data_IF_458847603531
#
_entry.id   IF_458847603531
#
_cell.length_a   1.000
_cell.length_b   1.000
_cell.length_c   1.000
_cell.angle_alpha   90.00
_cell.angle_beta   90.00
_cell.angle_gamma   90.00
#
_symmetry.space_group_name_H-M   'P 1'
#
loop_
_entity.id
_entity.type
_entity.pdbx_description
1 polymer ?
#
# COMPACT_ATOMS: atom_id res chain seq x y z
N UNK A 1 17.45 -10.24 43.21
CA UNK A 1 16.68 -10.98 41.77
C UNK A 1 15.48 -9.84 41.22
N UNK A 2 16.21 -9.31 40.05
CA UNK A 2 15.90 -8.29 39.46
C UNK A 2 15.11 -9.21 38.44
N UNK A 3 13.98 -8.78 38.20
CA UNK A 3 13.09 -9.26 37.06
C UNK A 3 13.09 -7.98 36.00
N UNK A 4 13.76 -8.64 34.78
CA UNK A 4 13.78 -8.37 33.52
C UNK A 4 12.60 -8.15 32.88
N UNK A 5 11.87 -6.91 32.45
CA UNK A 5 10.36 -6.78 31.69
C UNK A 5 10.79 -7.53 29.90
N UNK A 6 10.38 -8.54 29.67
CA UNK A 6 10.30 -8.80 28.17
C UNK A 6 10.25 -8.37 27.31
N UNK A 7 11.22 -7.74 26.75
CA UNK A 7 10.50 -6.56 25.60
C UNK A 7 10.01 -7.07 24.41
N UNK A 8 9.13 -6.74 23.71
CA UNK A 8 8.13 -7.27 22.42
C UNK A 8 9.18 -6.98 21.52
N UNK A 9 9.54 -7.85 21.54
CA UNK A 9 10.55 -8.05 19.73
C UNK A 9 9.58 -7.91 18.55
N UNK A 10 9.35 -6.46 17.96
CA UNK A 10 8.35 -6.79 16.41
C UNK A 10 9.98 -6.92 15.36
N UNK A 11 9.26 -8.19 15.01
CA UNK A 11 10.29 -8.31 13.73
C UNK A 11 9.85 -7.97 12.21
N UNK A 12 9.54 -6.23 11.87
CA UNK A 12 9.26 -6.02 10.57
C UNK A 12 10.34 -5.87 9.45
N UNK A 13 10.15 -7.91 8.77
CA UNK A 13 10.90 -7.89 7.96
C UNK A 13 9.87 -7.29 6.74
N UNK A 14 10.64 -6.19 5.79
CA UNK A 14 9.65 -5.51 5.28
C UNK A 14 10.18 -6.50 3.41
N UNK A 15 9.85 -7.84 3.83
CA UNK A 15 9.24 -8.35 2.50
C UNK A 15 8.32 -7.94 1.51
N UNK A 16 8.92 -7.53 0.01
CA UNK A 16 7.84 -6.67 -0.82
C UNK A 16 6.67 -7.88 -0.71
N UNK A 17 6.10 -8.10 0.15
CA UNK A 17 4.86 -9.02 0.01
C UNK A 17 3.41 -7.78 -0.50
N UNK A 18 2.35 -8.09 -0.90
CA UNK A 18 1.24 -7.36 -0.66
C UNK A 18 0.98 -6.39 -0.15
N UNK A 19 1.49 -5.48 -0.25
CA UNK A 19 0.88 -4.98 1.00
C UNK A 19 -0.57 -4.10 0.90
N UNK A 20 -1.59 -3.96 1.90
CA UNK A 20 -2.61 -3.37 1.56
C UNK A 20 -2.43 -1.73 1.65
N UNK A 21 -3.01 -1.36 0.56
CA UNK A 21 -1.93 0.28 0.28
C UNK A 21 -2.82 0.71 -0.77
N UNK A 22 -2.99 2.45 -0.30
CA UNK A 22 -3.25 3.72 -0.47
C UNK A 22 -2.43 3.96 -1.91
N UNK A 23 -2.59 4.45 -3.09
CA UNK A 23 -2.09 4.54 -4.08
C UNK A 23 -1.16 6.37 -3.58
N UNK A 24 -2.08 7.16 -4.57
CA UNK A 24 -2.25 9.06 -4.46
C UNK A 24 -3.47 9.26 -3.81
N UNK A 25 -3.06 10.62 -3.58
CA UNK A 25 -4.37 11.43 -2.50
C UNK A 25 -4.44 12.56 -3.45
N UNK A 26 -5.68 13.20 -3.21
CA UNK A 26 -5.64 14.52 -3.84
C UNK A 26 -4.58 15.86 -3.20
N UNK A 27 -3.80 16.08 -4.15
CA UNK A 27 -2.48 16.86 -3.52
C UNK A 27 -2.81 18.74 -3.21
N UNK A 28 -4.48 18.90 -3.42
CA UNK A 28 -5.11 20.08 -3.22
C UNK A 28 -5.04 21.05 -4.46
N UNK A 29 -5.46 22.36 -4.35
CA UNK A 29 -5.68 23.22 -3.19
C UNK A 29 -7.15 22.50 -2.87
N UNK A 30 -7.29 22.11 -1.52
CA UNK A 30 -8.32 21.72 -0.60
C UNK A 30 -9.59 22.48 -0.83
N UNK A 31 -10.56 22.81 -1.26
CA UNK A 31 -12.03 23.68 -1.55
C UNK A 31 -13.23 23.22 -0.22
N UNK A 32 -13.68 24.31 0.15
CA UNK A 32 -14.94 24.63 0.92
C UNK A 32 -16.12 23.32 0.93
N UNK A 33 -16.29 23.27 -0.76
CA UNK A 33 -17.43 21.98 -0.65
C UNK A 33 -17.10 20.84 -0.71
N UNK A 34 -15.97 20.33 0.26
CA UNK A 34 -15.64 19.26 0.44
C UNK A 34 -15.03 18.92 2.06
N UNK A 35 -15.29 20.23 2.74
CA UNK A 35 -14.67 20.54 4.09
C UNK A 35 -13.45 20.83 3.90
N UNK A 36 -12.98 21.00 3.32
CA UNK A 36 -11.70 21.53 3.14
C UNK A 36 -10.53 20.12 2.98
N UNK A 37 -11.02 18.69 2.81
CA UNK A 37 -10.81 17.67 2.60
C UNK A 37 -10.31 17.58 1.49
N UNK A 38 -9.17 16.72 1.28
CA UNK A 38 -8.50 15.88 0.46
C UNK A 38 -9.95 15.51 -0.77
N UNK A 39 -10.28 15.96 -1.90
CA UNK A 39 -11.16 15.23 -2.45
C UNK A 39 -11.34 13.89 -2.95
N UNK A 40 -9.96 13.41 -3.11
CA UNK A 40 -10.19 11.73 -3.38
C UNK A 40 -8.79 11.19 -2.69
N UNK A 41 -9.00 9.67 -2.70
CA UNK A 41 -7.98 8.70 -2.68
C UNK A 41 -8.11 7.72 -3.84
N UNK A 42 -6.84 7.16 -4.48
CA UNK A 42 -6.76 6.45 -5.25
C UNK A 42 -5.79 4.98 -4.61
N UNK A 43 -6.30 3.79 -5.17
CA UNK A 43 -6.04 2.83 -4.63
C UNK A 43 -5.05 2.20 -5.82
N UNK A 44 -4.14 1.55 -5.32
CA UNK A 44 -2.88 0.46 -6.26
C UNK A 44 -3.81 -0.25 -7.11
N UNK A 45 -4.92 -0.61 -7.63
CA UNK A 45 -5.17 -0.79 -8.79
C UNK A 45 -6.47 0.06 -9.46
N UNK A 46 -5.91 1.34 -9.07
CA UNK A 46 -6.01 2.51 -9.77
C UNK A 46 -7.70 3.05 -9.57
N UNK A 47 -8.48 2.69 -8.92
CA UNK A 47 -9.52 3.11 -8.77
C UNK A 47 -9.32 4.12 -7.77
N UNK A 48 -10.25 5.59 -8.20
CA UNK A 48 -10.79 6.41 -7.17
C UNK A 48 -11.97 7.04 -6.53
N UNK A 49 -11.09 7.01 -5.43
CA UNK A 49 -12.97 7.40 -4.54
C UNK A 49 -13.01 9.08 -4.68
N UNK A 50 -14.15 9.97 -4.60
CA UNK A 50 -14.28 10.83 -3.83
C UNK A 50 -14.43 10.80 -2.21
N UNK A 51 -14.44 11.89 -1.53
CA UNK A 51 -15.66 11.76 -0.13
C UNK A 51 -16.78 11.87 -0.59
N UNK A 52 -17.01 11.00 -0.07
CA UNK A 52 -18.63 10.46 0.14
C UNK A 52 -19.50 11.47 0.69
N UNK A 53 -20.18 12.66 -0.12
CA UNK A 53 -20.74 13.72 0.72
C UNK A 53 -22.10 13.71 -0.36
N UNK A 54 -22.29 12.45 -1.17
CA UNK A 54 -23.50 12.66 -2.16
C UNK A 54 -24.57 12.31 -0.77
N UNK A 55 -25.94 13.08 -1.30
CA UNK A 55 -27.16 12.86 -0.97
C UNK A 55 -28.26 11.67 -1.82
N UNK A 56 -27.55 10.87 -2.96
CA UNK A 56 -28.10 10.09 -3.47
C UNK A 56 -27.97 8.84 -2.44
N UNK A 57 -29.78 8.39 -3.12
CA UNK A 57 -29.96 7.11 -2.25
C UNK A 57 -30.08 5.96 -2.84
N UNK A 58 -30.39 4.58 -2.21
CA UNK A 58 -30.17 3.65 -3.09
C UNK A 58 -31.59 2.75 -3.79
N UNK A 59 -31.63 3.07 -4.70
CA UNK A 59 -32.75 2.44 -5.36
C UNK A 59 -33.18 1.41 -5.11
N UNK A 60 -32.71 0.27 -4.26
CA UNK A 60 -32.42 -0.93 -3.95
C UNK A 60 -33.40 -1.02 -2.89
N UNK A 61 -33.37 -0.36 -2.07
CA UNK A 61 -33.39 -0.05 -0.30
C UNK A 61 -34.40 0.65 -0.33
N UNK A 62 -35.41 0.86 -0.12
CA UNK A 62 -36.19 1.92 0.35
C UNK A 62 -35.82 2.95 1.95
N UNK A 63 -35.69 4.00 1.97
CA UNK A 63 -35.24 4.35 3.35
C UNK A 63 -36.70 4.69 4.31
N UNK A 64 -36.38 5.03 5.66
CA UNK A 64 -37.43 5.51 6.83
C UNK A 64 -37.47 7.01 6.91
N UNK A 65 -38.62 6.78 7.33
CA UNK A 65 -38.72 8.33 7.94
C UNK A 65 -37.61 8.99 8.79
N UNK A 66 -37.21 9.85 8.46
CA UNK A 66 -35.68 10.49 8.92
C UNK A 66 -34.45 9.66 9.19
N UNK A 67 -34.61 9.10 8.23
CA UNK A 67 -33.26 7.87 7.63
C UNK A 67 -33.40 7.04 6.40
N UNK A 68 -32.77 8.49 5.79
CA UNK A 68 -33.02 7.63 4.06
C UNK A 68 -31.62 7.00 3.76
N UNK A 69 -32.05 6.52 2.74
CA UNK A 69 -31.26 5.37 2.61
C UNK A 69 -29.71 5.37 1.97
N UNK A 70 -29.08 6.19 2.08
CA UNK A 70 -28.02 6.77 1.60
C UNK A 70 -27.08 5.91 0.95
N UNK A 71 -26.18 6.59 -0.12
CA UNK A 71 -24.98 6.04 -1.04
C UNK A 71 -23.98 6.14 -0.49
N UNK A 72 -23.79 7.49 0.75
CA UNK A 72 -22.78 7.42 1.47
C UNK A 72 -23.43 7.71 3.08
N UNK A 73 -22.24 7.35 3.65
CA UNK A 73 -22.34 7.35 5.17
C UNK A 73 -22.51 8.71 5.74
N UNK A 74 -23.62 9.13 5.71
CA UNK A 74 -23.85 10.60 6.10
C UNK A 74 -25.23 10.56 7.37
N UNK A 75 -24.18 10.59 8.77
CA UNK A 75 -24.61 10.61 9.90
C UNK A 75 -25.13 11.57 10.23
N UNK A 76 -26.61 12.23 10.23
CA UNK A 76 -26.96 13.51 11.14
C UNK A 76 -26.91 13.60 12.25
N UNK A 77 -26.07 14.72 12.87
CA UNK A 77 -25.60 15.19 14.07
C UNK A 77 -26.79 16.39 14.85
N UNK A 78 -27.22 16.09 15.87
CA UNK A 78 -28.22 17.61 16.23
C UNK A 78 -27.61 18.63 16.41
N UNK A 79 -27.77 19.51 16.02
CA UNK A 79 -26.68 20.52 16.25
C UNK A 79 -25.30 21.04 15.42
N UNK A 80 -25.07 20.03 14.66
CA UNK A 80 -23.88 19.82 13.89
C UNK A 80 -23.86 19.89 12.37
N UNK A 81 -24.82 18.12 12.06
CA UNK A 81 -25.65 18.41 10.46
C UNK A 81 -26.82 17.89 10.36
N UNK A 82 -27.50 19.10 9.87
CA UNK A 82 -28.63 18.15 9.37
C UNK A 82 -28.95 18.17 7.82
N UNK A 83 -29.13 16.91 7.48
CA UNK A 83 -29.22 15.89 6.31
C UNK A 83 -30.53 16.47 5.55
N UNK A 84 -31.18 17.33 5.84
CA UNK A 84 -32.21 18.18 4.79
C UNK A 84 -32.03 19.69 4.49
N UNK A 85 -31.05 19.96 4.86
CA UNK A 85 -30.32 20.94 4.71
C UNK A 85 -29.25 20.85 3.50
N UNK A 86 -28.75 21.82 2.81
CA UNK A 86 -27.80 21.67 2.02
C UNK A 86 -26.39 21.47 2.68
N UNK A 87 -25.66 20.95 2.60
CA UNK A 87 -24.55 20.83 2.74
C UNK A 87 -23.37 22.09 2.66
N UNK A 88 -22.97 22.68 4.11
CA UNK A 88 -22.38 23.81 3.88
C UNK A 88 -21.21 24.06 5.10
N UNK A 89 -20.00 23.85 4.69
CA UNK A 89 -18.62 23.81 5.45
C UNK A 89 -18.30 24.80 6.19
N UNK A 90 -17.94 25.84 7.24
CA UNK A 90 -18.10 24.67 8.50
C UNK A 90 -19.85 24.48 9.05
N UNK A 91 -20.55 25.34 8.89
CA UNK A 91 -21.99 25.26 9.21
C UNK A 91 -22.79 24.38 9.50
N UNK A 92 -23.31 23.40 8.27
CA UNK A 92 -23.98 22.47 8.48
C UNK A 92 -23.30 21.04 7.32
N UNK A 93 -22.52 20.36 8.08
CA UNK A 93 -21.68 19.71 7.51
C UNK A 93 -21.15 18.58 8.69
N UNK A 94 -21.26 17.00 8.02
CA UNK A 94 -20.72 15.85 9.01
C UNK A 94 -19.72 15.96 9.48
N UNK A 95 -19.80 15.76 10.93
CA UNK A 95 -18.47 15.93 11.66
C UNK A 95 -17.01 14.41 11.22
N UNK A 96 -17.97 13.55 11.19
CA UNK A 96 -17.51 12.33 9.98
C UNK A 96 -17.93 11.80 8.13
N UNK A 97 -16.51 11.93 7.91
CA UNK A 97 -17.19 11.35 6.29
C UNK A 97 -16.12 10.36 5.61
N UNK A 98 -16.54 9.63 4.66
CA UNK A 98 -15.86 8.67 3.88
C UNK A 98 -15.27 8.56 2.52
N UNK A 99 -14.09 8.27 2.18
CA UNK A 99 -13.81 8.12 0.95
C UNK A 99 -14.09 6.60 0.52
N UNK A 100 -14.18 5.59 1.43
CA UNK A 100 -14.35 4.30 1.93
C UNK A 100 -14.82 4.14 3.00
N UNK A 101 -15.99 2.66 2.67
CA UNK A 101 -15.91 2.10 3.98
C UNK A 101 -16.79 0.75 3.79
N UNK A 102 -16.50 -0.45 4.00
CA UNK A 102 -16.60 -1.28 4.15
C UNK A 102 -17.18 -2.47 5.78
N UNK A 103 -17.99 -2.78 6.31
CA UNK A 103 -18.66 -3.06 7.38
C UNK A 103 -18.94 -4.31 7.13
N UNK A 104 -18.77 -5.07 8.22
CA UNK A 104 -19.21 -6.70 8.33
C UNK A 104 -19.59 -7.46 10.09
N UNK A 105 -20.52 -7.65 9.82
CA UNK A 105 -20.96 -8.42 11.39
C UNK A 105 -20.73 -9.76 10.99
N UNK A 106 -20.71 -10.47 12.45
CA UNK A 106 -21.08 -11.68 12.36
C UNK A 106 -21.49 -12.24 13.75
N UNK A 107 -22.87 -12.80 13.67
CA UNK A 107 -23.38 -13.01 15.19
C UNK A 107 -23.94 -14.92 15.26
N UNK A 108 -23.29 -15.31 16.47
CA UNK A 108 -23.63 -16.45 16.69
C UNK A 108 -23.44 -16.59 18.14
N UNK A 109 -25.25 -16.52 18.44
CA UNK A 109 -25.35 -16.51 20.08
C UNK A 109 -25.37 -17.28 20.53
N UNK A 110 -25.14 -18.66 19.62
CA UNK A 110 -25.04 -20.10 20.18
C UNK A 110 -23.51 -20.38 21.20
N UNK A 111 -22.90 -19.69 19.91
CA UNK A 111 -21.19 -19.97 20.19
C UNK A 111 -20.74 -18.79 21.23
N UNK A 112 -21.66 -17.56 21.54
CA UNK A 112 -21.31 -16.48 21.86
C UNK A 112 -20.51 -15.19 21.23
N UNK A 113 -20.27 -15.43 19.98
CA UNK A 113 -19.83 -14.32 18.95
C UNK A 113 -21.10 -13.31 18.95
N UNK A 114 -20.04 -11.90 18.66
CA UNK A 114 -20.94 -11.24 18.29
C UNK A 114 -19.61 -10.36 17.84
N UNK A 115 -19.22 -9.94 16.50
CA UNK A 115 -17.75 -9.60 15.84
C UNK A 115 -18.66 -8.31 14.81
N UNK A 116 -17.85 -7.34 14.83
CA UNK A 116 -18.16 -5.91 14.33
C UNK A 116 -16.38 -5.37 13.18
N UNK A 117 -16.54 -5.85 12.28
CA UNK A 117 -15.37 -5.05 11.73
C UNK A 117 -15.57 -3.90 11.44
N UNK A 118 -14.92 -3.03 10.80
CA UNK A 118 -15.05 -1.81 10.00
C UNK A 118 -13.72 -1.59 9.37
N UNK A 119 -13.84 -1.19 8.35
CA UNK A 119 -12.66 -0.76 7.53
C UNK A 119 -12.80 0.31 6.49
N UNK A 120 -12.07 1.21 7.06
CA UNK A 120 -12.21 3.02 6.38
C UNK A 120 -11.42 3.90 5.87
N UNK A 121 -11.17 4.38 4.99
CA UNK A 121 -10.43 5.70 5.06
C UNK A 121 -11.59 6.96 5.37
N UNK A 122 -11.19 7.17 6.33
CA UNK A 122 -12.27 8.14 7.16
C UNK A 122 -11.84 10.01 7.37
N UNK A 123 -12.75 10.61 6.96
CA UNK A 123 -12.35 12.26 7.07
C UNK A 123 -13.10 12.61 8.55
N UNK A 124 -12.41 13.50 9.50
CA UNK A 124 -13.17 13.75 10.84
C UNK A 124 -12.43 15.27 11.08
N UNK A 125 -12.93 15.36 12.20
CA UNK A 125 -12.54 16.81 12.96
C UNK A 125 -12.09 16.61 14.07
N UNK A 126 -10.25 17.16 14.45
CA UNK A 126 -9.72 16.58 15.86
C UNK A 126 -10.51 16.88 17.14
N UNK A 127 -11.08 18.22 16.95
CA UNK A 127 -12.33 18.53 18.25
C UNK A 127 -13.58 17.71 18.33
N UNK A 128 -14.07 17.00 16.89
CA UNK A 128 -15.07 16.58 16.67
C UNK A 128 -16.22 17.36 16.37
N UNK A 129 -16.01 18.59 15.70
CA UNK A 129 -17.01 19.16 15.35
C UNK A 129 -15.82 20.02 13.81
N UNK A 130 -16.79 20.28 12.43
CA UNK A 130 -16.62 20.47 11.84
C UNK A 130 -15.80 22.22 11.86
N UNK A 131 -14.48 21.99 11.91
CA UNK A 131 -13.67 23.30 11.63
C UNK A 131 -12.54 23.52 10.92
N UNK A 132 -12.17 24.64 10.14
CA UNK A 132 -11.27 24.75 9.35
C UNK A 132 -9.95 24.68 10.19
N UNK A 133 -9.05 23.58 9.86
CA UNK A 133 -7.48 23.78 10.75
C UNK A 133 -7.44 22.05 11.44
N UNK A 134 -9.01 21.88 11.53
CA UNK A 134 -8.90 20.98 12.13
C UNK A 134 -9.61 19.27 11.30
N UNK A 135 -9.40 19.31 10.14
CA UNK A 135 -9.27 17.92 9.45
C UNK A 135 -8.25 17.13 9.19
N UNK A 136 -8.97 15.62 9.84
CA UNK A 136 -7.88 14.55 9.72
C UNK A 136 -8.63 13.52 8.77
N UNK A 137 -7.68 12.82 8.17
CA UNK A 137 -7.73 11.61 7.48
C UNK A 137 -6.78 10.69 8.04
N UNK A 138 -7.46 9.49 7.84
CA UNK A 138 -6.51 8.33 8.31
C UNK A 138 -7.39 6.91 7.56
N UNK A 139 -6.44 5.43 7.60
CA UNK A 139 -7.06 4.56 7.50
C UNK A 139 -7.36 3.96 8.53
N UNK A 140 -9.13 3.41 9.27
CA UNK A 140 -9.11 2.70 9.70
C UNK A 140 -9.35 1.22 9.77
N UNK A 141 -8.81 0.49 10.54
CA UNK A 141 -9.66 -0.63 10.77
C UNK A 141 -10.22 -1.31 11.99
N UNK A 142 -11.62 -1.51 12.65
CA UNK A 142 -11.76 -1.78 13.77
C UNK A 142 -12.60 -2.70 13.88
N UNK A 143 -12.26 -4.00 15.00
CA UNK A 143 -12.46 -4.94 15.34
C UNK A 143 -12.95 -5.16 16.72
N UNK A 144 -14.21 -4.96 16.98
CA UNK A 144 -15.17 -5.70 18.78
C UNK A 144 -15.93 -6.92 18.44
N UNK A 145 -15.39 -7.46 19.68
CA UNK A 145 -15.88 -9.33 19.09
C UNK A 145 -16.16 -9.52 20.67
N UNK A 146 -17.56 -9.73 20.93
CA UNK A 146 -17.71 -10.34 22.08
C UNK A 146 -17.21 -11.86 22.49
N UNK A 147 -16.70 -12.67 22.94
CA UNK A 147 -16.12 -13.74 23.06
C UNK A 147 -16.58 -14.61 23.95
N UNK A 148 -16.93 -16.20 24.24
CA UNK A 148 -17.87 -16.61 25.89
C UNK A 148 -16.29 -17.28 26.73
N UNK A 149 -15.35 -16.78 25.81
CA UNK A 149 -13.67 -17.31 26.78
C UNK A 149 -12.69 -17.11 26.47
N UNK A 150 -11.30 -17.45 27.57
CA UNK A 150 -10.29 -16.85 27.77
C UNK A 150 -9.70 -17.75 26.73
N UNK A 151 -8.85 -17.10 25.66
CA UNK A 151 -7.58 -17.90 24.87
C UNK A 151 -7.44 -17.01 23.80
N UNK A 152 -6.44 -17.62 22.43
CA UNK A 152 -6.13 -17.10 21.39
C UNK A 152 -7.34 -16.81 20.24
N UNK A 153 -7.45 -16.10 20.04
CA UNK A 153 -8.42 -15.76 18.96
C UNK A 153 -7.39 -15.05 17.76
N UNK A 154 -7.80 -15.68 16.04
CA UNK A 154 -7.22 -15.13 14.86
C UNK A 154 -8.09 -14.85 14.26
N UNK A 155 -8.35 -13.62 13.80
CA UNK A 155 -9.63 -12.89 13.07
C UNK A 155 -8.29 -12.62 11.45
N UNK A 156 -8.33 -13.23 10.53
CA UNK A 156 -8.52 -13.02 9.41
C UNK A 156 -9.44 -11.98 7.99
N UNK A 157 -9.20 -10.98 7.91
CA UNK A 157 -9.96 -9.75 7.33
C UNK A 157 -9.40 -9.63 5.95
N UNK A 158 -10.08 -9.11 5.03
CA UNK A 158 -9.61 -8.35 3.75
C UNK A 158 -8.04 -7.99 3.77
N UNK A 159 -7.75 -7.52 4.60
CA UNK A 159 -6.57 -6.23 5.10
C UNK A 159 -5.59 -7.20 5.54
N UNK A 160 -5.46 -8.04 6.02
CA UNK A 160 -4.80 -9.02 6.85
C UNK A 160 -4.97 -10.23 8.19
N UNK A 161 -4.11 -10.37 9.15
CA UNK A 161 -4.80 -10.98 10.19
C UNK A 161 -4.22 -10.58 11.52
N UNK A 162 -4.98 -10.35 12.43
CA UNK A 162 -4.63 -9.90 13.68
C UNK A 162 -5.27 -11.09 14.96
N UNK A 163 -4.07 -10.69 15.72
CA UNK A 163 -3.97 -12.54 16.79
C UNK A 163 -4.06 -11.71 17.78
N UNK A 164 -5.41 -12.07 18.37
CA UNK A 164 -5.74 -11.73 19.91
C UNK A 164 -5.56 -12.43 21.18
N UNK A 165 -4.47 -12.31 22.43
CA UNK A 165 -4.74 -13.15 23.41
C UNK A 165 -6.01 -12.24 24.30
N UNK A 166 -6.86 -13.13 24.45
CA UNK A 166 -7.91 -12.56 25.64
C UNK A 166 -7.78 -13.20 26.86
N UNK A 167 -7.57 -12.62 27.74
CA UNK A 167 -7.49 -13.40 29.40
C UNK A 167 -8.78 -13.48 29.51
N UNK A 168 -9.78 -13.29 29.66
CA UNK A 168 -11.00 -13.23 29.93
C UNK A 168 -12.36 -13.54 28.68
N UNK A 169 -13.56 -13.71 29.02
CA UNK A 169 -14.79 -13.90 27.94
C UNK A 169 -15.60 -12.42 28.64
N UNK A 170 -16.06 -12.18 27.13
CA UNK A 170 -17.15 -11.02 27.91
C UNK A 170 -17.68 -10.35 26.64
N UNK A 171 -18.34 -9.13 26.83
CA UNK A 171 -18.61 -8.13 25.77
C UNK A 171 -17.41 -7.81 25.86
N UNK A 172 -17.03 -7.00 24.24
CA UNK A 172 -15.85 -7.02 23.64
C UNK A 172 -14.69 -7.04 24.06
N UNK A 173 -14.26 -8.31 24.72
CA UNK A 173 -13.13 -8.58 25.17
C UNK A 173 -11.69 -8.49 24.24
N UNK A 174 -12.74 -8.49 22.73
CA UNK A 174 -11.57 -8.21 22.46
C UNK A 174 -12.20 -6.65 21.32
N UNK A 175 -11.35 -5.64 21.77
CA UNK A 175 -11.54 -4.13 21.15
C UNK A 175 -10.48 -3.26 20.80
N UNK A 176 -10.06 -3.69 19.26
CA UNK A 176 -9.20 -3.12 18.71
C UNK A 176 -9.74 -1.89 17.68
N UNK A 177 -9.12 -0.85 17.69
CA UNK A 177 -9.27 0.10 16.94
C UNK A 177 -7.28 0.41 16.05
N UNK A 178 -7.28 0.57 14.57
CA UNK A 178 -6.45 0.96 14.69
C UNK A 178 -6.48 2.23 13.69
N UNK A 179 -6.00 3.23 13.59
CA UNK A 179 -5.99 4.31 12.88
C UNK A 179 -5.05 4.48 12.52
N UNK A 180 -4.30 4.93 11.38
CA UNK A 180 -3.29 5.08 10.45
C UNK A 180 -3.18 6.20 9.87
N UNK A 181 -2.25 7.11 9.88
CA UNK A 181 -2.21 8.57 9.04
C UNK A 181 -2.94 9.66 9.64
N UNK A 182 -3.47 9.85 10.77
CA UNK A 182 -3.42 11.23 12.05
C UNK A 182 -2.13 11.24 12.19
N UNK A 183 -2.16 12.54 11.86
CA UNK A 183 -0.79 13.66 11.48
C UNK A 183 -1.15 15.19 11.82
N UNK A 184 -0.20 15.57 11.54
CA UNK A 184 -1.39 17.58 11.75
C UNK A 184 -2.37 17.67 11.01
N UNK A 185 -3.07 18.75 11.54
CA UNK A 185 -3.93 18.83 10.58
C UNK A 185 -3.89 19.25 9.11
N UNK A 186 -4.94 18.75 8.25
CA UNK A 186 -4.67 19.23 6.42
C UNK A 186 -3.99 18.30 5.99
N UNK A 187 -3.28 17.02 6.78
CA UNK A 187 -2.40 16.40 6.09
C UNK A 187 -3.24 15.06 5.83
N UNK A 188 -2.89 14.96 4.28
CA UNK A 188 -3.83 13.86 4.04
C UNK A 188 -2.71 12.74 3.53
N UNK A 189 -1.33 12.58 3.17
CA UNK A 189 -0.69 11.76 2.85
C UNK A 189 -0.46 10.41 3.66
N UNK A 190 -1.08 11.31 4.61
CA UNK A 190 -0.94 10.12 6.31
C UNK A 190 -1.38 8.65 6.19
N UNK A 191 -2.62 8.91 5.25
CA UNK A 191 -3.73 7.56 5.25
C UNK A 191 -2.90 6.97 3.67
N UNK A 192 -1.81 7.29 3.34
CA UNK A 192 -1.36 6.05 2.06
C UNK A 192 -0.27 5.03 3.11
N UNK A 193 -0.05 5.55 4.10
CA UNK A 193 0.83 4.49 4.91
C UNK A 193 -0.32 3.37 5.74
N UNK A 194 -1.77 3.68 5.63
CA UNK A 194 -2.20 2.90 6.21
C UNK A 194 -2.23 1.45 5.49
N UNK A 195 -2.95 0.83 6.18
CA UNK A 195 -3.27 -0.69 5.24
C UNK A 195 -5.01 -1.68 4.96
N UNK A 196 -5.28 -0.38 4.42
CA UNK A 196 -6.52 -0.13 3.40
C UNK A 196 -6.44 0.18 2.28
N UNK A 197 -6.58 -1.02 1.34
CA UNK A 197 -6.25 -0.61 -0.02
C UNK A 197 -5.79 -2.13 -0.69
N UNK A 198 -6.58 -2.43 -2.09
CA UNK A 198 -7.29 -1.58 -2.78
C UNK A 198 -8.63 -1.84 -2.42
N UNK A 199 -9.61 -0.67 -2.83
CA UNK A 199 -10.74 -1.00 -2.30
C UNK A 199 -11.44 -2.36 -2.39
N UNK A 200 -12.44 -2.45 -1.31
CA UNK A 200 -13.20 -4.11 -1.37
C UNK A 200 -14.28 -3.04 -2.50
N UNK A 201 -15.06 -3.95 -2.64
CA UNK A 201 -16.16 -3.34 -3.83
C UNK A 201 -17.38 -5.08 -3.96
N UNK A 202 -18.34 -4.30 -3.76
CA UNK A 202 -19.68 -5.26 -3.76
C UNK A 202 -19.34 -6.14 -5.54
N UNK A 203 -19.64 -7.29 -5.50
CA UNK A 203 -19.52 -8.17 -6.63
C UNK A 203 -20.56 -7.98 -7.62
N UNK A 204 -21.85 -7.18 -6.90
CA UNK A 204 -23.10 -6.76 -7.63
C UNK A 204 -22.97 -5.34 -8.29
N UNK A 205 -21.70 -4.61 -7.69
CA UNK A 205 -21.51 -3.08 -8.10
C UNK A 205 -20.90 -3.08 -9.55
N UNK A 206 -20.47 -1.71 -9.80
CA UNK A 206 -21.03 -0.76 -9.33
C UNK A 206 -22.94 0.07 -9.19
N UNK A 207 -22.85 0.91 -8.94
CA UNK A 207 -23.92 1.17 -8.28
C UNK A 207 -24.21 2.56 -9.25
N UNK A 208 -25.19 2.67 -9.88
CA UNK A 208 -25.50 4.15 -10.30
C UNK A 208 -26.91 4.74 -9.68
N UNK A 209 -26.53 6.10 -8.81
CA UNK A 209 -27.53 7.02 -8.56
C UNK A 209 -27.50 8.32 -8.90
N UNK A 210 -29.36 8.89 -8.77
CA UNK A 210 -29.29 10.31 -8.71
C UNK A 210 -28.89 10.96 -7.51
N UNK A 211 -28.17 11.99 -7.36
CA UNK A 211 -27.82 12.89 -6.70
C UNK A 211 -28.87 13.85 -6.47
N UNK A 212 -29.86 14.07 -5.79
CA UNK A 212 -31.12 14.92 -5.91
C UNK A 212 -30.53 16.28 -5.78
N UNK A 213 -29.33 16.79 -5.20
CA UNK A 213 -29.18 18.00 -5.09
C UNK A 213 -28.43 18.56 -6.52
N UNK A 214 -27.88 17.68 -7.29
CA UNK A 214 -27.31 18.46 -8.82
C UNK A 214 -27.96 17.38 -9.90
N UNK A 215 -28.86 16.65 -9.56
CA UNK A 215 -29.40 15.60 -10.70
C UNK A 215 -28.45 14.70 -11.41
N UNK A 216 -26.93 15.32 -10.64
CA UNK A 216 -26.39 14.14 -11.50
C UNK A 216 -25.85 12.73 -11.32
N UNK A 217 -25.76 12.02 -12.74
CA UNK A 217 -25.56 10.35 -12.16
C UNK A 217 -24.52 9.87 -11.15
N UNK A 218 -24.32 9.31 -10.68
CA UNK A 218 -23.00 9.28 -9.81
C UNK A 218 -23.26 7.56 -9.41
N UNK A 219 -21.53 7.13 -9.91
CA UNK A 219 -21.51 5.75 -9.32
C UNK A 219 -20.76 5.30 -8.06
N UNK A 220 -21.40 4.04 -7.23
CA UNK A 220 -20.72 3.80 -6.41
C UNK A 220 -20.12 2.40 -6.52
N UNK A 221 -18.88 2.24 -5.69
CA UNK A 221 -18.71 0.60 -5.63
C UNK A 221 -19.36 -0.04 -4.95
N UNK A 222 -20.40 -0.20 -3.76
CA UNK A 222 -21.27 -0.48 -3.17
C UNK A 222 -22.20 -0.05 -2.72
N UNK A 223 -23.58 -0.44 -2.05
CA UNK A 223 -24.69 0.23 -1.29
C UNK A 223 -24.43 0.01 0.01
N UNK A 224 -24.40 0.98 0.89
CA UNK A 224 -23.98 0.60 2.30
C UNK A 224 -25.21 0.32 2.75
N UNK A 225 -26.72 0.05 2.24
CA UNK A 225 -27.67 -0.11 2.75
C UNK A 225 -28.47 -2.07 2.15
N UNK A 226 -27.04 -2.67 1.88
CA UNK A 226 -27.20 -3.94 1.65
C UNK A 226 -26.21 -4.57 1.93
N UNK A 227 -26.42 -5.87 2.48
CA UNK A 227 -24.79 -6.87 2.84
C UNK A 227 -24.74 -8.08 1.83
N UNK A 228 -23.98 -7.45 0.73
CA UNK A 228 -23.51 -8.43 -0.19
C UNK A 228 -21.94 -8.50 -0.23
N UNK A 229 -21.42 -9.77 -0.95
CA UNK A 229 -20.63 -10.14 -1.29
C UNK A 229 -19.25 -9.76 -2.06
N UNK A 230 -18.18 -9.50 -1.33
CA UNK A 230 -17.15 -8.76 -2.22
C UNK A 230 -15.95 -9.19 -2.58
N UNK A 231 -15.01 -8.43 -3.62
CA UNK A 231 -14.07 -8.53 -3.97
C UNK A 231 -13.05 -7.79 -3.88
N UNK A 232 -11.72 -7.42 -4.07
CA UNK A 232 -10.86 -6.33 -3.80
C UNK A 232 -9.75 -6.55 -3.14
N UNK A 233 -10.17 -7.61 -2.02
CA UNK A 233 -8.68 -7.88 -1.14
C UNK A 233 -7.70 -8.41 -1.70
N UNK A 234 -6.25 -7.25 -1.41
CA UNK A 234 -4.94 -8.21 -1.90
C UNK A 234 -4.06 -9.06 -1.80
N UNK A 235 -5.02 -9.98 -0.24
CA UNK A 235 -4.86 -11.35 0.13
C UNK A 235 -5.58 -12.51 -0.22
N UNK A 236 -6.48 -11.68 -1.04
CA UNK A 236 -7.60 -12.78 -1.57
C UNK A 236 -8.47 -13.17 -0.52
N UNK A 237 -8.76 -12.30 0.61
CA UNK A 237 -9.44 -12.60 1.77
C UNK A 237 -10.70 -11.98 1.92
N UNK A 238 -11.35 -12.46 0.68
CA UNK A 238 -12.80 -11.03 0.66
C UNK A 238 -13.60 -11.69 1.74
N UNK A 239 -13.38 -12.58 2.76
CA UNK A 239 -14.08 -12.25 4.10
C UNK A 239 -13.57 -11.82 5.35
N UNK A 240 -14.67 -11.72 6.54
CA UNK A 240 -14.10 -11.97 7.88
C UNK A 240 -14.43 -13.33 8.42
N UNK A 241 -12.82 -13.91 9.31
CA UNK A 241 -13.43 -15.30 9.94
C UNK A 241 -12.16 -15.35 11.29
N UNK A 242 -12.79 -15.88 12.37
CA UNK A 242 -12.42 -15.80 13.02
C UNK A 242 -12.74 -17.53 13.87
N UNK A 243 -11.11 -17.15 14.21
CA UNK A 243 -10.92 -18.74 14.64
C UNK A 243 -10.30 -18.70 16.15
N UNK A 244 -10.76 -19.40 17.42
CA UNK A 244 -10.45 -19.88 18.36
C UNK A 244 -10.65 -20.96 19.39
N UNK A 245 -10.49 -20.73 20.68
CA UNK A 245 -9.94 -21.80 21.39
C UNK A 245 -11.87 -22.49 21.23
N UNK A 246 -11.64 -24.00 21.39
CA UNK A 246 -12.31 -25.09 21.43
C UNK A 246 -13.16 -25.45 20.19
N UNK A 247 -12.15 -25.03 18.73
CA UNK A 247 -12.56 -25.15 17.65
C UNK A 247 -13.64 -24.29 17.06
N UNK A 248 -13.42 -22.87 18.02
CA UNK A 248 -14.17 -21.77 16.98
C UNK A 248 -13.47 -21.68 15.48
N UNK A 249 -14.48 -21.51 14.54
CA UNK A 249 -14.10 -21.22 13.24
C UNK A 249 -15.58 -21.21 12.65
N UNK A 250 -15.52 -19.32 12.24
CA UNK A 250 -16.90 -18.42 11.94
C UNK A 250 -16.11 -17.59 11.11
N UNK A 251 -17.07 -17.88 9.60
CA UNK A 251 -16.68 -17.06 8.44
C UNK A 251 -18.21 -16.33 7.81
N UNK A 252 -17.92 -14.85 7.62
CA UNK A 252 -18.81 -14.29 6.59
C UNK A 252 -18.12 -13.35 5.68
N UNK A 253 -18.66 -13.71 4.73
CA UNK A 253 -17.95 -12.88 3.55
C UNK A 253 -18.67 -11.73 2.46
N UNK A 254 -19.97 -11.25 3.64
CA UNK A 254 -20.95 -10.29 3.04
C UNK A 254 -20.12 -9.28 3.93
N UNK A 255 -20.59 -7.97 3.28
CA UNK A 255 -20.11 -6.34 3.72
C UNK A 255 -21.16 -5.36 3.68
N UNK A 256 -21.63 -4.57 4.16
CA UNK A 256 -22.26 -3.14 4.11
C UNK A 256 -21.05 -2.40 3.40
N UNK A 257 -20.84 -1.85 1.97
CA UNK A 257 -19.84 -0.91 1.62
C UNK A 257 -20.00 0.08 1.31
N UNK A 258 -19.89 1.57 1.23
CA UNK A 258 -19.76 2.63 0.99
C UNK A 258 -18.28 3.25 -0.33
N UNK A 259 -18.65 4.12 -1.19
CA UNK A 259 -17.76 4.78 -1.77
C UNK A 259 -18.36 5.33 -3.10
N UNK A 260 -18.12 6.26 -3.30
CA UNK A 260 -18.20 7.25 -4.46
C UNK A 260 -17.38 7.20 -5.70
N UNK A 261 -17.12 6.54 -6.84
CA UNK A 261 -16.35 6.66 -8.20
C UNK A 261 -16.05 8.21 -8.15
N UNK A 262 -14.57 8.52 -8.36
CA UNK A 262 -14.27 9.82 -8.80
C UNK A 262 -14.62 9.86 -10.08
N UNK A 263 -15.01 11.39 -10.60
CA UNK A 263 -14.89 11.71 -11.54
C UNK A 263 -13.72 12.44 -12.48
N UNK A 264 -12.90 12.02 -11.65
CA UNK A 264 -10.99 13.11 -11.58
C UNK A 264 -10.38 11.50 -12.24
N UNK A 265 -10.13 12.09 -13.55
CA UNK A 265 -9.10 10.96 -14.37
C UNK A 265 -7.87 11.12 -14.13
N UNK A 266 -7.66 9.78 -13.30
CA UNK A 266 -6.09 9.65 -12.96
C UNK A 266 -5.51 8.59 -13.59
N UNK A 267 -4.25 8.91 -14.29
CA UNK A 267 -2.88 7.93 -14.18
C UNK A 267 -2.75 6.34 -14.12
N UNK A 268 -3.08 5.42 -14.44
CA UNK A 268 -2.70 3.81 -14.04
C UNK A 268 -1.52 3.76 -13.18
N UNK A 269 -1.51 3.61 -11.22
CA UNK A 269 -0.87 3.35 -10.46
C UNK A 269 0.41 2.86 -11.07
N UNK A 270 1.98 2.98 -10.76
CA UNK A 270 2.75 2.51 -11.42
C UNK A 270 4.05 2.56 -10.22
N UNK A 271 5.06 1.34 -9.70
CA UNK A 271 6.03 1.90 -8.92
C UNK A 271 6.73 1.21 -9.69
N UNK A 272 7.94 1.38 -10.26
CA UNK A 272 8.85 0.61 -10.77
C UNK A 272 9.87 0.29 -9.69
N UNK A 273 10.04 -0.88 -9.68
CA UNK A 273 10.87 -1.76 -8.53
C UNK A 273 12.32 -1.86 -9.05
N UNK A 274 12.69 -2.55 -10.28
CA UNK A 274 13.96 -2.57 -10.63
C UNK A 274 13.43 -2.49 -12.29
N UNK A 275 14.76 -1.34 -12.78
CA UNK A 275 15.86 -2.05 -14.06
C UNK A 275 16.83 -1.79 -14.45
N UNK A 276 17.44 -3.25 -14.27
CA UNK A 276 18.45 -4.09 -14.20
C UNK A 276 19.28 -4.48 -15.73
N UNK A 277 20.24 -4.24 -16.26
CA UNK A 277 20.61 -5.18 -17.32
C UNK A 277 22.21 -6.25 -16.43
N UNK A 278 22.20 -7.06 -17.29
CA UNK A 278 23.74 -7.91 -17.10
C UNK A 278 24.19 -7.82 -18.65
N UNK A 279 25.26 -8.35 -18.73
CA UNK A 279 25.86 -8.70 -19.94
C UNK A 279 27.52 -9.22 -20.09
N UNK A 280 27.39 -10.92 -20.69
CA UNK A 280 29.13 -11.23 -20.60
C UNK A 280 29.08 -11.81 -21.95
N UNK A 281 30.54 -11.93 -22.26
CA UNK A 281 30.85 -12.81 -23.69
C UNK A 281 30.73 -14.08 -23.52
N UNK A 282 30.38 -14.84 -24.38
CA UNK A 282 29.95 -16.33 -24.49
C UNK A 282 30.64 -17.13 -25.77
N UNK A 283 31.55 -17.51 -25.65
CA UNK A 283 32.03 -17.83 -26.98
C UNK A 283 32.39 -16.96 -27.83
N UNK A 284 32.84 -15.72 -27.33
CA UNK A 284 33.45 -14.49 -28.34
C UNK A 284 32.37 -13.52 -28.71
N UNK A 285 31.25 -13.72 -28.32
CA UNK A 285 30.01 -13.09 -29.11
C UNK A 285 29.16 -12.49 -27.44
N UNK A 286 28.84 -11.14 -27.27
CA UNK A 286 28.07 -10.57 -26.43
C UNK A 286 26.54 -11.24 -26.09
N UNK A 287 26.05 -11.64 -25.03
CA UNK A 287 25.04 -11.85 -24.20
C UNK A 287 24.64 -11.16 -22.96
N UNK A 288 23.52 -10.46 -23.53
CA UNK A 288 22.62 -9.43 -22.58
C UNK A 288 21.49 -10.17 -22.10
N UNK A 289 21.27 -9.17 -21.25
CA UNK A 289 20.01 -9.32 -20.28
C UNK A 289 19.59 -7.84 -20.06
N UNK A 290 18.35 -7.43 -19.53
CA UNK A 290 17.44 -6.70 -19.33
C UNK A 290 16.54 -7.24 -18.34
N UNK A 291 16.60 -7.04 -17.06
CA UNK A 291 15.36 -7.53 -15.92
C UNK A 291 14.83 -6.10 -15.85
N UNK A 292 13.15 -6.24 -15.91
CA UNK A 292 12.42 -4.86 -15.43
C UNK A 292 11.18 -5.19 -14.44
N UNK A 293 11.10 -4.96 -13.55
CA UNK A 293 10.26 -5.47 -11.96
C UNK A 293 9.15 -4.16 -11.83
N UNK A 294 7.83 -4.06 -12.17
CA UNK A 294 7.19 -3.12 -11.92
C UNK A 294 5.85 -3.65 -10.84
N UNK A 295 5.62 -2.52 -9.27
CA UNK A 295 4.20 -2.81 -9.41
C UNK A 295 3.11 -2.09 -10.37
N UNK A 296 2.14 -2.38 -10.84
CA UNK A 296 1.17 -1.98 -11.58
C UNK A 296 -0.11 -2.56 -11.49
N UNK A 297 -1.37 -1.98 -11.77
CA UNK A 297 -3.18 -2.58 -11.68
C UNK A 297 -2.66 -4.33 -11.99
N UNK A 298 -3.24 -5.02 -11.60
CA UNK A 298 -3.44 -6.44 -12.28
C UNK A 298 -4.50 -7.14 -12.77
N UNK A 299 -4.14 -8.22 -13.59
CA UNK A 299 -4.99 -8.46 -14.81
C UNK A 299 -6.80 -8.07 -14.28
N UNK A 300 -7.33 -7.44 -15.20
CA UNK A 300 -7.06 -6.77 -16.62
C UNK A 300 -6.39 -5.77 -17.07
N UNK A 301 -5.78 -5.36 -16.11
CA UNK A 301 -4.61 -4.02 -16.15
C UNK A 301 -3.19 -5.03 -17.37
N UNK A 302 -2.52 -4.10 -17.32
CA UNK A 302 -0.96 -4.82 -18.65
C UNK A 302 -0.26 -3.42 -18.05
N UNK A 303 0.99 -4.40 -18.24
CA UNK A 303 2.49 -3.39 -18.09
C UNK A 303 3.03 -4.14 -19.32
N UNK A 304 4.30 -3.50 -19.66
CA UNK A 304 5.23 -3.40 -20.70
C UNK A 304 5.91 -2.27 -20.83
N UNK A 305 7.36 -2.39 -21.28
CA UNK A 305 8.45 -1.91 -21.61
C UNK A 305 8.94 -1.55 -22.29
N UNK A 306 9.44 -0.53 -23.18
CA UNK A 306 10.64 -0.37 -24.24
C UNK A 306 12.13 -0.99 -24.02
N UNK A 307 12.32 -2.03 -24.26
CA UNK A 307 13.84 -2.12 -23.71
C UNK A 307 15.11 -0.87 -24.28
N UNK A 308 16.36 -0.76 -24.18
CA UNK A 308 17.30 -0.15 -24.56
C UNK A 308 17.62 0.32 -26.01
N UNK A 309 16.87 -0.41 -26.93
CA UNK A 309 16.89 -0.27 -28.24
C UNK A 309 15.46 -0.06 -28.64
N UNK A 310 14.79 0.16 -28.35
CA UNK A 310 13.28 0.88 -28.63
C UNK A 310 12.43 -0.51 -28.63
N UNK A 311 13.00 -1.70 -28.12
CA UNK A 311 11.56 -3.10 -28.70
C UNK A 311 10.71 -3.17 -27.64
N UNK A 312 9.34 -3.57 -28.22
CA UNK A 312 8.15 -3.04 -26.92
C UNK A 312 8.69 -4.57 -26.60
N UNK A 313 8.37 -4.88 -24.91
CA UNK A 313 8.20 -6.02 -24.54
C UNK A 313 6.86 -6.27 -23.76
N UNK A 314 6.28 -7.24 -23.64
CA UNK A 314 5.51 -7.33 -22.43
C UNK A 314 5.51 -7.88 -21.59
N UNK A 315 5.16 -7.54 -20.49
CA UNK A 315 5.53 -8.14 -19.14
C UNK A 315 4.43 -8.78 -18.63
N UNK A 316 5.00 -9.86 -17.99
CA UNK A 316 4.19 -11.10 -17.21
C UNK A 316 3.76 -10.51 -15.78
N UNK A 317 2.75 -10.50 -15.14
CA UNK A 317 1.92 -10.77 -13.95
C UNK A 317 2.15 -12.15 -13.08
N UNK A 318 2.69 -12.16 -11.80
CA UNK A 318 2.93 -13.12 -10.89
C UNK A 318 1.51 -13.56 -10.73
N UNK A 319 1.03 -13.11 -9.82
CA UNK A 319 -0.26 -13.95 -8.59
C UNK A 319 -1.34 -12.78 -8.68
N UNK A 320 -2.07 -12.34 -9.66
CA UNK A 320 -3.25 -11.35 -9.35
C UNK A 320 -3.16 -10.43 -8.59
N UNK A 321 -1.75 -9.86 -7.83
CA UNK A 321 -1.39 -8.69 -7.05
C UNK A 321 -0.73 -7.68 -7.74
N UNK A 322 -0.54 -7.92 -8.96
CA UNK A 322 0.06 -6.34 -9.39
C UNK A 322 1.54 -6.72 -9.62
N UNK A 323 2.14 -7.62 -9.88
CA UNK A 323 3.65 -8.06 -9.32
C UNK A 323 4.36 -8.22 -10.89
N UNK A 324 4.33 -7.51 -11.50
CA UNK A 324 4.62 -7.31 -13.34
C UNK A 324 7.00 -7.97 -13.22
N UNK A 325 6.42 -8.70 -13.98
CA UNK A 325 8.31 -9.19 -14.74
C UNK A 325 8.17 -8.97 -15.99
N UNK A 326 9.30 -8.66 -16.75
CA UNK A 326 9.86 -8.50 -18.16
C UNK A 326 10.85 -8.74 -18.37
N UNK A 327 11.57 -9.20 -19.12
CA UNK A 327 12.81 -9.50 -19.86
C UNK A 327 13.41 -9.43 -21.38
N UNK A 328 14.46 -8.40 -21.53
CA UNK A 328 14.58 -8.60 -22.98
C UNK A 328 16.29 -9.15 -22.83
N UNK A 329 16.46 -9.11 -24.33
CA UNK A 329 18.06 -10.06 -24.62
C UNK A 329 19.14 -8.60 -25.08
N UNK A 330 18.19 -7.48 -25.40
CA UNK A 330 18.70 -6.50 -25.54
C UNK A 330 20.02 -6.43 -25.11
N UNK A 331 21.29 -6.11 -25.86
CA UNK A 331 22.41 -5.37 -25.19
C UNK A 331 22.27 -4.07 -25.38
N UNK A 332 22.49 -3.15 -23.98
CA UNK A 332 22.53 -2.09 -24.04
C UNK A 332 23.73 -1.34 -24.60
N UNK A 333 23.60 0.15 -24.93
CA UNK A 333 24.77 0.93 -25.17
C UNK A 333 24.54 2.33 -24.19
N UNK A 334 25.42 1.93 -23.11
CA UNK A 334 25.78 2.60 -21.75
C UNK A 334 25.89 4.62 -22.05
N UNK A 335 25.36 5.30 -21.39
CA UNK A 335 24.17 5.25 -20.35
C UNK A 335 22.94 4.86 -20.93
N UNK A 336 22.17 3.90 -20.48
CA UNK A 336 20.59 3.44 -21.49
C UNK A 336 19.58 3.90 -20.16
N UNK A 337 18.63 3.43 -20.31
CA UNK A 337 17.27 3.95 -19.87
C UNK A 337 15.81 2.67 -20.69
N UNK A 338 15.10 2.49 -19.87
CA UNK A 338 13.54 1.61 -20.19
C UNK A 338 12.85 2.14 -19.87
N UNK A 339 11.94 2.14 -20.87
CA UNK A 339 10.29 3.37 -20.76
C UNK A 339 9.42 2.20 -20.38
N UNK A 340 8.65 2.53 -19.22
CA UNK A 340 7.99 1.06 -18.66
C UNK A 340 6.68 2.01 -18.31
N UNK A 341 5.66 0.99 -19.47
CA UNK A 341 4.45 1.56 -19.52
C UNK A 341 3.04 0.81 -19.05
N UNK A 342 2.02 1.42 -17.70
CA UNK A 342 0.74 0.82 -16.88
C UNK A 342 0.10 1.23 -17.75
N UNK A 343 -1.19 0.31 -18.07
CA UNK A 343 -2.24 0.43 -18.66
C UNK A 343 -3.43 -0.19 -17.93
N UNK A 344 -4.63 0.41 -17.40
CA UNK A 344 -5.57 0.23 -16.55
C UNK A 344 -6.82 0.33 -17.27
N UNK A 345 -6.83 0.70 -18.52
CA UNK A 345 -7.80 1.06 -19.15
C UNK A 345 -8.94 0.18 -19.33
N UNK A 346 -8.58 -0.87 -19.04
CA UNK A 346 -9.91 -2.47 -19.50
C UNK A 346 -10.70 -2.32 -18.41
N UNK A 347 -10.08 -2.55 -16.82
CA UNK A 347 -10.28 -2.41 -16.03
C UNK A 347 -11.53 -1.19 -15.26
N UNK A 348 -10.69 -0.14 -15.67
CA UNK A 348 -11.45 1.50 -15.27
C UNK A 348 -11.19 2.14 -16.83
N UNK A 349 -12.03 2.21 -17.89
CA UNK A 349 -12.23 2.96 -19.36
C UNK A 349 -11.40 4.46 -19.18
N UNK A 350 -11.77 5.19 -17.91
CA UNK A 350 -11.23 6.55 -17.59
C UNK A 350 -10.14 6.62 -17.09
N UNK A 351 -9.13 5.48 -16.98
CA UNK A 351 -7.62 5.38 -16.58
C UNK A 351 -6.89 5.74 -18.09
N UNK A 352 -5.75 6.77 -17.68
CA UNK A 352 -5.04 6.49 -18.89
C UNK A 352 -3.54 6.07 -18.32
N UNK A 353 -2.97 5.36 -19.43
CA UNK A 353 -1.82 4.81 -19.58
C UNK A 353 -0.45 5.66 -18.91
N UNK A 354 0.16 5.21 -18.10
CA UNK A 354 1.46 5.80 -17.28
C UNK A 354 2.47 5.41 -17.72
N UNK A 355 3.11 5.93 -18.24
CA UNK A 355 4.80 5.67 -18.64
C UNK A 355 5.74 5.92 -17.48
N UNK A 356 7.13 5.77 -17.36
CA UNK A 356 8.27 5.83 -16.48
C UNK A 356 9.05 5.87 -17.27
N UNK A 357 10.31 6.66 -17.28
CA UNK A 357 11.62 6.42 -17.61
C UNK A 357 12.46 5.84 -16.49
N UNK A 358 13.02 5.00 -16.75
CA UNK A 358 13.84 4.71 -15.81
C UNK A 358 15.17 4.20 -15.86
N UNK A 359 16.61 4.70 -15.39
CA UNK A 359 17.89 3.85 -15.65
C UNK A 359 18.30 2.61 -15.40
N UNK A 360 18.57 2.14 -17.00
CA UNK A 360 18.79 1.05 -17.08
C UNK A 360 20.48 0.94 -16.12
N UNK A 361 20.59 -0.08 -15.05
CA UNK A 361 21.74 -0.15 -14.28
C UNK A 361 22.24 -1.35 -14.19
N UNK A 362 23.57 -0.95 -13.98
CA UNK A 362 23.91 -2.93 -13.85
C UNK A 362 23.41 -3.46 -12.19
N UNK A 363 23.64 -4.66 -11.95
CA UNK A 363 23.35 -4.90 -10.89
C UNK A 363 24.46 -5.53 -9.96
N UNK A 364 24.89 -4.79 -8.76
CA UNK A 364 26.14 -4.82 -8.09
C UNK A 364 25.97 -6.22 -6.84
N UNK A 365 26.68 -6.89 -6.74
CA UNK A 365 26.51 -8.09 -5.29
C UNK A 365 27.68 -7.70 -4.57
N UNK A 366 27.55 -7.90 -3.07
CA UNK A 366 28.64 -8.00 -2.49
C UNK A 366 28.69 -9.05 -1.84
N UNK A 367 29.81 -10.00 -1.95
CA UNK A 367 30.17 -10.84 -1.29
C UNK A 367 30.66 -11.08 -0.27
N UNK A 368 31.38 -9.60 0.35
CA UNK A 368 32.02 -9.68 1.73
C UNK A 368 32.57 -8.77 2.03
N UNK A 369 31.90 -8.72 3.54
CA UNK A 369 31.85 -7.03 4.34
C UNK A 369 32.07 -7.51 5.52
N UNK A 370 33.75 -7.51 5.91
CA UNK A 370 34.03 -8.12 7.14
C UNK A 370 35.07 -7.22 7.53
N UNK A 371 34.97 -6.38 8.91
CA UNK A 371 35.62 -5.79 9.63
C UNK A 371 36.51 -7.07 10.85
N UNK A 372 38.09 -6.87 10.58
CA UNK A 372 38.77 -7.04 11.91
C UNK A 372 39.38 -6.21 13.01
N UNK A 373 38.67 -6.70 14.12
CA UNK A 373 38.94 -5.86 15.52
C UNK A 373 40.19 -6.26 15.51
N UNK A 374 40.82 -6.99 15.70
CA UNK A 374 42.80 -7.08 16.08
C UNK A 374 43.49 -6.41 14.72
N UNK A 375 43.13 -6.02 13.12
CA UNK A 375 44.09 -5.61 12.94
C UNK A 375 43.41 -3.81 12.23
N UNK A 376 42.08 -3.76 12.69
CA UNK A 376 41.22 -2.78 12.38
C UNK A 376 41.05 -2.16 10.81
N UNK A 377 41.05 -3.51 10.36
CA UNK A 377 40.51 -3.23 8.76
C UNK A 377 39.43 -3.80 8.41
N UNK A 378 38.25 -2.94 7.60
CA UNK A 378 37.70 -3.38 6.52
C UNK A 378 37.85 -4.31 5.07
N UNK A 379 37.19 -5.13 5.01
CA UNK A 379 38.02 -5.97 4.04
C UNK A 379 36.09 -5.73 2.97
N UNK A 380 36.35 -5.64 2.05
CA UNK A 380 34.93 -5.43 1.40
C UNK A 380 35.20 -6.03 -0.27
N UNK A 381 34.27 -7.18 -0.86
CA UNK A 381 34.47 -7.86 -2.29
C UNK A 381 32.94 -7.69 -2.65
N UNK A 382 32.69 -7.56 -3.82
CA UNK A 382 31.73 -7.16 -4.41
C UNK A 382 31.88 -6.83 -6.07
N UNK A 383 30.96 -7.90 -6.82
CA UNK A 383 30.80 -8.19 -8.40
C UNK A 383 29.87 -7.17 -8.57
N UNK A 384 30.02 -6.98 -10.06
CA UNK A 384 29.10 -6.17 -10.93
C UNK A 384 28.80 -7.28 -12.34
N UNK A 385 27.15 -7.03 -12.60
CA UNK A 385 26.55 -7.71 -13.89
C UNK A 385 26.97 -7.36 -15.19
N UNK A 386 27.88 -6.14 -15.24
CA UNK A 386 28.74 -5.56 -17.08
C UNK A 386 30.10 -6.75 -16.87
N UNK A 387 30.08 -7.74 -17.57
CA UNK A 387 31.29 -8.41 -17.80
C UNK A 387 32.22 -8.11 -18.92
N UNK A 388 31.39 -7.40 -19.61
CA UNK A 388 32.09 -7.03 -20.77
C UNK A 388 33.20 -5.72 -21.08
N UNK A 389 32.02 -4.57 -20.17
CA UNK A 389 32.57 -3.65 -19.60
C UNK A 389 33.11 -2.90 -18.16
N UNK A 390 33.50 -3.87 -17.32
CA UNK A 390 33.50 -3.81 -15.94
C UNK A 390 33.74 -2.38 -15.17
N UNK A 391 32.52 -1.79 -14.95
CA UNK A 391 32.47 -0.13 -14.45
C UNK A 391 33.31 0.15 -13.40
N UNK A 392 33.94 1.14 -12.55
CA UNK A 392 34.44 1.16 -11.43
C UNK A 392 33.26 0.72 -10.11
N UNK A 393 33.33 0.60 -9.12
CA UNK A 393 32.90 0.49 -8.06
C UNK A 393 33.62 0.96 -7.00
N UNK A 394 32.86 1.54 -5.93
CA UNK A 394 33.30 2.64 -4.86
C UNK A 394 32.19 1.98 -3.60
N UNK A 395 32.89 2.00 -2.76
CA UNK A 395 32.36 1.59 -1.46
C UNK A 395 32.34 3.05 -0.65
N UNK A 396 30.98 3.04 -0.19
CA UNK A 396 30.56 4.26 0.84
C UNK A 396 29.92 3.55 2.58
N UNK A 397 29.88 4.06 3.42
CA UNK A 397 29.29 3.67 4.94
C UNK A 397 27.93 3.63 5.05
N UNK A 398 27.11 3.05 4.55
CA UNK A 398 25.60 2.96 4.48
C UNK A 398 24.81 4.06 4.87
N UNK A 399 24.24 4.14 5.65
CA UNK A 399 23.28 5.45 6.14
C UNK A 399 24.10 7.02 6.05
N UNK A 400 25.49 7.11 6.60
CA UNK A 400 26.18 8.35 6.42
C UNK A 400 26.39 8.49 5.11
N UNK A 401 26.64 7.72 4.56
CA UNK A 401 27.37 8.29 2.57
C UNK A 401 28.84 8.50 2.91
N UNK A 402 29.07 8.44 4.10
CA UNK A 402 30.66 8.59 3.78
C UNK A 402 31.62 7.79 3.28
N UNK A 403 32.58 8.88 2.82
CA UNK A 403 33.15 7.82 1.39
C UNK A 403 34.17 6.49 2.46
N UNK A 404 34.49 5.03 1.57
CA UNK A 404 35.52 4.69 2.32
C UNK A 404 36.11 4.53 1.29
N UNK A 405 35.91 4.16 -0.09
CA UNK A 405 37.30 4.02 -1.02
C UNK A 405 37.09 3.52 -2.65
N UNK A 406 37.45 3.07 -3.92
CA UNK A 406 37.46 2.43 -4.89
C UNK A 406 37.69 0.96 -4.35
N UNK A 407 36.84 -0.12 -5.15
CA UNK A 407 37.55 -1.59 -4.96
C UNK A 407 38.34 -1.62 -6.26
N UNK A 408 39.45 -2.07 -6.36
CA UNK A 408 40.34 -2.65 -7.29
C UNK A 408 40.05 -3.51 -7.38
N UNK A 409 40.61 -4.09 -9.32
CA UNK A 409 40.11 -5.27 -10.04
C UNK A 409 40.10 -4.66 -11.63
N UNK A 410 40.40 -5.85 -12.34
CA UNK A 410 40.37 -5.21 -13.94
C UNK A 410 39.46 -5.85 -14.21
N UNK A 411 38.98 -7.13 -13.14
CA UNK A 411 37.26 -7.84 -13.75
C UNK A 411 36.18 -7.20 -13.17
N UNK A 412 35.22 -8.01 -13.44
CA UNK A 412 33.84 -7.87 -12.69
C UNK A 412 34.12 -7.86 -11.46
N UNK A 413 34.62 -8.81 -10.46
CA UNK A 413 34.58 -8.80 -9.19
C UNK A 413 36.15 -7.74 -9.11
N UNK A 414 35.95 -7.14 -7.54
CA UNK A 414 36.12 -6.32 -7.34
C UNK A 414 37.02 -6.36 -5.79
N UNK A 415 37.52 -5.74 -4.81
CA UNK A 415 38.09 -6.01 -3.47
C UNK A 415 38.40 -4.45 -3.63
N UNK A 416 38.48 -4.14 -2.10
CA UNK A 416 39.20 -2.92 -1.45
C UNK A 416 39.07 -3.62 0.26
N UNK A 417 40.40 -3.47 0.56
CA UNK A 417 41.14 -3.81 2.37
C UNK A 417 41.55 -2.34 2.59
N UNK A 418 40.80 -1.63 3.49
CA UNK A 418 41.51 -0.55 4.21
C UNK A 418 41.19 -0.20 5.60
N UNK A 419 41.72 0.73 5.78
CA UNK A 419 42.15 0.66 7.39
C UNK A 419 41.02 1.92 8.02
N UNK A 420 40.19 1.73 8.68
CA UNK A 420 39.20 2.22 9.41
C UNK A 420 39.08 2.37 10.78
N UNK A 421 39.12 3.75 11.24
CA UNK A 421 39.26 4.48 12.91
C UNK A 421 38.29 4.91 12.86
N UNK A 422 37.74 5.24 13.98
CA UNK A 422 37.72 4.19 15.50
C UNK A 422 36.91 3.23 15.53
N UNK A 423 36.07 3.78 14.50
CA UNK A 423 35.07 2.08 14.74
C UNK A 423 34.79 1.52 13.13
N UNK A 424 34.41 0.77 12.90
CA UNK A 424 33.62 0.51 11.51
C UNK A 424 32.14 0.66 11.14
N UNK A 425 31.88 0.89 9.98
CA UNK A 425 30.28 1.35 10.17
C UNK A 425 29.49 0.12 10.22
N UNK A 426 28.34 0.45 10.77
CA UNK A 426 27.37 -0.48 10.79
C UNK A 426 27.07 -1.59 9.43
N UNK A 427 27.17 -1.24 8.45
CA UNK A 427 26.63 -1.18 6.75
C UNK A 427 27.72 -0.87 5.87
N UNK A 428 27.84 -1.51 5.08
CA UNK A 428 28.86 -1.25 3.74
C UNK A 428 28.32 -0.78 2.65
N UNK A 429 27.63 -0.16 1.62
CA UNK A 429 27.20 0.12 0.19
C UNK A 429 28.04 0.48 -0.89
N UNK A 430 28.35 -0.45 -1.73
CA UNK A 430 28.75 -0.84 -3.16
C UNK A 430 27.89 -0.25 -4.06
N UNK A 431 28.38 0.85 -4.92
CA UNK A 431 27.56 1.88 -5.75
C UNK A 431 28.82 1.48 -7.06
N UNK A 432 28.12 1.42 -8.43
CA UNK A 432 28.76 0.89 -9.60
C UNK A 432 28.45 2.41 -10.26
N UNK A 433 29.94 2.82 -10.81
CA UNK A 433 29.64 3.58 -12.09
C UNK A 433 28.70 4.03 -13.12
N UNK A 434 27.98 2.81 -13.13
CA UNK A 434 26.90 2.45 -14.20
C UNK A 434 25.03 2.52 -13.51
N UNK A 435 25.72 2.77 -11.92
CA UNK A 435 24.52 3.16 -11.14
C UNK A 435 24.12 2.26 -10.10
N UNK A 436 24.27 0.81 -10.38
CA UNK A 436 23.71 -0.51 -9.57
C UNK A 436 24.65 -0.04 -8.22
N UNK A 437 24.12 -0.87 -7.07
CA UNK A 437 24.09 -0.54 -5.69
C UNK A 437 23.94 -1.81 -5.28
N UNK A 438 24.53 -2.24 -4.11
CA UNK A 438 24.07 -3.36 -3.00
C UNK A 438 24.73 -2.81 -1.84
N UNK A 439 24.09 -3.08 -0.69
CA UNK A 439 24.44 -2.71 0.69
C UNK A 439 23.99 -4.19 1.21
N UNK A 440 25.39 -4.34 2.57
CA UNK A 440 25.53 -5.20 3.41
C UNK A 440 25.91 -4.96 4.71
N UNK A 441 25.31 -5.56 5.85
CA UNK A 441 25.95 -5.58 7.11
C UNK A 441 27.49 -5.85 6.95
N UNK A 442 28.22 -5.27 8.26
CA UNK A 442 29.42 -4.93 8.36
C UNK A 442 29.85 -6.37 9.23
N UNK A 443 30.57 -7.64 8.76
CA UNK A 443 30.54 -8.80 9.84
C UNK A 443 31.83 -8.56 10.35
N UNK A 444 31.92 -8.52 12.16
CA UNK A 444 32.95 -8.33 13.05
C UNK A 444 33.25 -10.01 12.85
N UNK A 445 35.02 -9.35 12.41
CA UNK A 445 35.66 -11.08 13.10
C UNK A 445 36.57 -10.55 14.27
N UNK A 446 36.90 -11.63 14.40
CA UNK A 446 37.99 -11.26 15.83
C UNK A 446 39.23 -10.96 15.35
#
# INVERSE_FOLDING_TARGET
>A
MHRIPSALLLFAMTTGGTQAALFDVDPGPYLAPNGKFAAWYQDTHGRTLDLCLSRAVSSRVPGAPGTPSYMCVLLPNPGVYDDTQPLNFPTNFPDEAFWFSADATLVDATRGIDLTYVSAVEAAFGSGLPAEGDQLSFARIRIRVDVPTAGIYTITHPYGVDVFNVPAGGRRAINMTRDIGIGAPMTYTGALKGDIGPFLRSRNGPYVETNPDTGAQETFIGDPNLTEAVTGSPFNTNYIRIEGPNGLDLRTDVFAVSGKLSATVRPAPQIVQRATYSRENVNGLPKAQQDVFTLAPPPPGTASFLDSAGASVAMTEANGTGNWYGQSGGNPILPAQVQITANNSVAIPASTPTTHAQPLVDLVSIQRATYSIASGQLTIEASTSDKISPPALTAVAGESGASIGSLTGDGPAKSLSTGISPIPPATVRVISANGGSDSEEVELVP
#
